data_IF_768731790319
#
_entry.id   IF_768731790319
#
_cell.length_a   1.000
_cell.length_b   1.000
_cell.length_c   1.000
_cell.angle_alpha   90.00
_cell.angle_beta   90.00
_cell.angle_gamma   90.00
#
_symmetry.space_group_name_H-M   'P 1'
#
loop_
_entity.id
_entity.type
_entity.pdbx_description
1 polymer ?
#
# COMPACT_ATOMS: atom_id res chain seq x y z
N UNK A 1 2.48 -0.40 0.31
CA UNK A 1 2.87 -1.34 -0.18
C UNK A 1 1.92 -2.04 -0.66
N UNK A 2 0.78 -1.74 -0.92
CA UNK A 2 -0.72 -2.74 -1.22
C UNK A 2 -1.19 -2.54 -2.35
N UNK A 3 -1.15 -1.67 -3.53
CA UNK A 3 -1.18 -1.41 -4.47
C UNK A 3 -1.55 -2.68 -5.24
N UNK A 4 -1.31 -3.34 -5.04
CA UNK A 4 -1.11 -4.68 -6.47
C UNK A 4 -2.19 -5.86 -6.45
N UNK A 5 -2.46 -6.50 -5.31
CA UNK A 5 -3.57 -6.59 -4.97
C UNK A 5 -4.77 -6.64 -5.46
N UNK A 6 -4.88 -5.40 -5.44
CA UNK A 6 -6.45 -4.59 -6.42
C UNK A 6 -6.76 -4.83 -7.66
N UNK A 7 -5.75 -4.52 -7.93
CA UNK A 7 -5.22 -4.95 -9.72
C UNK A 7 -5.38 -6.61 -10.20
N UNK A 8 -5.29 -7.21 -9.32
CA UNK A 8 -5.49 -8.65 -9.68
C UNK A 8 -7.53 -8.96 -9.44
N UNK A 9 -7.85 -7.98 -8.77
CA UNK A 9 -9.17 -7.91 -9.03
C UNK A 9 -9.27 -6.82 -10.10
N UNK A 10 -8.98 -6.02 -10.55
CA UNK A 10 -9.18 -4.94 -11.29
C UNK A 10 -8.44 -4.94 -12.88
N UNK A 11 -7.50 -6.08 -12.82
CA UNK A 11 -6.89 -6.30 -14.36
C UNK A 11 -7.46 -6.89 -15.14
N UNK A 12 -8.77 -7.16 -14.78
CA UNK A 12 -9.88 -7.90 -15.76
C UNK A 12 -10.75 -6.54 -16.24
N UNK A 13 -10.04 -5.33 -16.09
CA UNK A 13 -10.68 -4.04 -17.25
C UNK A 13 -11.03 -4.31 -18.84
N UNK A 14 -12.13 -4.27 -19.08
CA UNK A 14 -13.02 -4.29 -20.06
C UNK A 14 -11.99 -4.07 -21.29
N UNK A 15 -11.16 -3.52 -21.71
CA UNK A 15 -10.55 -3.29 -22.86
C UNK A 15 -9.85 -4.71 -23.49
N UNK A 16 -9.13 -5.41 -22.11
CA UNK A 16 -8.20 -6.96 -22.64
C UNK A 16 -9.13 -7.41 -22.47
N UNK A 17 -10.22 -7.77 -22.45
CA UNK A 17 -11.52 -8.90 -22.75
C UNK A 17 -11.38 -9.50 -23.61
N UNK A 18 -11.61 -8.28 -24.52
CA UNK A 18 -11.69 -8.54 -26.17
C UNK A 18 -10.66 -9.25 -27.14
N UNK A 19 -8.79 -9.29 -26.15
CA UNK A 19 -8.20 -10.02 -26.44
C UNK A 19 -8.08 -11.35 -26.18
N UNK A 20 -8.63 -11.15 -25.05
CA UNK A 20 -8.28 -12.88 -24.32
C UNK A 20 -10.33 -13.36 -24.22
N UNK A 21 -10.47 -13.52 -25.24
CA UNK A 21 -11.48 -14.49 -25.55
C UNK A 21 -10.98 -16.18 -25.19
N UNK A 22 -9.98 -17.08 -25.45
CA UNK A 22 -9.42 -18.44 -25.24
C UNK A 22 -9.15 -18.33 -23.61
N UNK A 23 -8.63 -17.19 -23.11
CA UNK A 23 -8.51 -17.47 -21.60
C UNK A 23 -9.63 -17.13 -20.74
N UNK A 24 -10.74 -16.55 -21.12
CA UNK A 24 -12.03 -16.67 -20.52
C UNK A 24 -12.41 -18.11 -20.32
N UNK A 25 -12.62 -18.80 -21.64
CA UNK A 25 -12.69 -20.09 -20.99
C UNK A 25 -12.29 -21.04 -20.32
N UNK A 26 -10.74 -21.02 -20.75
CA UNK A 26 -9.95 -21.72 -19.55
C UNK A 26 -9.77 -21.33 -18.53
N UNK A 27 -10.55 -20.29 -18.09
CA UNK A 27 -10.32 -19.74 -16.32
C UNK A 27 -11.78 -19.94 -16.01
N UNK A 28 -12.80 -19.89 -16.84
CA UNK A 28 -14.05 -20.72 -16.53
C UNK A 28 -13.80 -21.84 -16.45
N UNK A 29 -13.20 -22.79 -17.04
CA UNK A 29 -13.20 -24.44 -16.85
C UNK A 29 -12.26 -24.88 -15.33
N UNK A 30 -10.77 -23.75 -15.27
CA UNK A 30 -10.26 -24.18 -14.66
C UNK A 30 -11.51 -23.64 -12.75
N UNK A 31 -12.00 -22.62 -12.94
CA UNK A 31 -12.84 -22.30 -11.53
C UNK A 31 -13.99 -23.53 -11.99
N UNK A 32 -14.69 -24.11 -12.58
CA UNK A 32 -15.64 -24.90 -12.45
C UNK A 32 -14.77 -26.23 -12.07
N UNK A 33 -13.77 -26.79 -12.72
CA UNK A 33 -13.28 -27.79 -11.99
C UNK A 33 -12.65 -27.83 -10.60
N UNK A 34 -12.04 -26.36 -10.23
CA UNK A 34 -11.68 -26.31 -8.76
C UNK A 34 -13.03 -26.41 -7.71
N UNK A 35 -14.24 -25.71 -7.97
CA UNK A 35 -15.09 -25.86 -7.10
C UNK A 35 -16.45 -27.12 -7.52
N UNK A 36 -15.82 -28.03 -8.40
CA UNK A 36 -16.21 -29.23 -8.21
C UNK A 36 -15.29 -30.37 -7.33
N UNK A 37 -14.28 -30.07 -7.32
CA UNK A 37 -13.15 -30.70 -6.60
C UNK A 37 -13.26 -30.60 -4.97
N UNK A 38 -13.23 -29.33 -4.53
CA UNK A 38 -13.82 -28.98 -3.31
C UNK A 38 -15.09 -29.09 -2.76
N UNK A 39 -15.96 -29.05 -3.78
CA UNK A 39 -17.18 -30.45 -3.11
C UNK A 39 -17.01 -31.81 -3.07
N UNK A 40 -16.41 -32.05 -4.09
CA UNK A 40 -15.91 -33.87 -3.60
C UNK A 40 -15.02 -33.92 -2.06
N UNK A 41 -14.44 -32.83 -1.61
CA UNK A 41 -13.82 -33.63 -0.44
C UNK A 41 -14.00 -33.03 0.65
N UNK A 42 -15.29 -32.67 0.91
CA UNK A 42 -15.59 -32.12 1.87
C UNK A 42 -15.24 -32.28 3.50
N UNK A 43 -14.34 -31.19 3.43
CA UNK A 43 -13.35 -30.34 4.20
C UNK A 43 -14.24 -29.13 4.47
N UNK A 44 -14.59 -29.14 6.07
CA UNK A 44 -14.78 -28.14 6.73
C UNK A 44 -13.97 -28.45 8.38
N UNK A 45 -12.78 -28.54 8.23
CA UNK A 45 -12.08 -28.56 9.82
C UNK A 45 -11.54 -27.26 9.77
N UNK A 46 -12.05 -26.75 11.36
CA UNK A 46 -10.97 -25.49 11.61
C UNK A 46 -10.17 -26.31 12.34
N UNK A 47 -8.65 -25.67 12.67
CA UNK A 47 -7.63 -26.35 13.42
C UNK A 47 -7.66 -25.90 14.78
N UNK A 48 -7.55 -27.14 15.60
CA UNK A 48 -7.46 -26.85 17.07
C UNK A 48 -6.41 -26.24 17.58
N UNK A 49 -6.21 -24.85 17.61
CA UNK A 49 -5.09 -24.37 18.64
C UNK A 49 -5.55 -22.73 19.07
N UNK A 50 -7.18 -22.65 19.58
CA UNK A 50 -7.64 -21.40 20.45
C UNK A 50 -7.82 -21.42 22.00
N UNK A 51 -7.15 -22.69 22.23
CA UNK A 51 -7.40 -23.27 23.86
C UNK A 51 -5.74 -23.35 24.53
N UNK A 52 -5.67 -22.02 25.31
CA UNK A 52 -4.55 -21.72 26.46
C UNK A 52 -3.98 -20.67 26.43
N UNK A 53 -4.72 -19.72 26.79
CA UNK A 53 -3.59 -18.67 28.23
C UNK A 53 -4.52 -17.49 28.55
N UNK A 54 -4.69 -17.74 30.07
CA UNK A 54 -5.36 -17.30 31.28
C UNK A 54 -4.24 -16.15 31.32
N UNK A 55 -4.22 -14.43 31.95
CA UNK A 55 -3.72 -13.78 32.41
C UNK A 55 -4.82 -13.06 33.82
N UNK A 56 -3.74 -12.56 34.88
CA UNK A 56 -4.30 -12.73 36.14
C UNK A 56 -4.16 -10.73 36.38
N UNK A 57 -4.97 -10.04 36.28
CA UNK A 57 -4.60 -8.64 36.83
C UNK A 57 -4.71 -8.68 38.38
N UNK A 58 -3.38 -7.34 38.28
CA UNK A 58 -2.55 -6.76 38.93
C UNK A 58 -3.03 -5.06 39.10
N UNK A 59 -3.53 -4.56 40.27
CA UNK A 59 -3.78 -2.98 40.16
C UNK A 59 -3.04 -2.34 41.24
N UNK A 60 -2.61 -1.28 40.89
CA UNK A 60 -1.63 -0.20 41.69
C UNK A 60 -2.03 1.11 41.79
N UNK A 61 -2.24 1.99 43.00
CA UNK A 61 -2.97 3.11 42.81
C UNK A 61 -2.12 4.16 42.63
N UNK A 62 -2.43 5.62 41.91
CA UNK A 62 -1.60 6.90 42.17
C UNK A 62 -1.86 7.66 43.11
N UNK A 63 -1.02 8.30 43.32
CA UNK A 63 -0.92 9.68 44.10
C UNK A 63 -0.05 10.58 43.11
N UNK A 64 -1.10 12.07 43.22
CA UNK A 64 -0.44 13.52 42.74
C UNK A 64 0.50 13.96 43.43
N UNK A 65 1.31 14.95 42.41
CA UNK A 65 1.46 16.03 43.30
C UNK A 65 2.37 16.87 41.98
N UNK A 66 1.42 18.00 41.64
CA UNK A 66 2.01 19.19 41.23
C UNK A 66 2.87 19.97 40.98
N UNK A 67 3.61 20.49 40.02
CA UNK A 67 4.44 21.51 40.37
C UNK A 67 5.00 22.00 38.57
N UNK A 68 4.77 22.77 39.15
CA UNK A 68 5.49 24.09 37.32
C UNK A 68 6.14 23.91 37.44
N UNK A 69 6.72 23.16 36.27
CA UNK A 69 8.25 23.98 35.79
C UNK A 69 8.48 23.46 33.74
N UNK A 70 8.78 25.15 33.32
CA UNK A 70 9.20 25.06 31.91
C UNK A 70 9.09 23.44 31.06
N UNK A 71 8.52 23.55 30.22
CA UNK A 71 7.92 22.52 29.15
C UNK A 71 9.75 21.93 28.74
N UNK A 72 10.02 21.24 29.16
CA UNK A 72 11.12 20.12 29.09
C UNK A 72 10.07 19.02 27.90
N UNK A 73 10.45 19.11 26.36
CA UNK A 73 9.36 18.22 25.81
C UNK A 73 9.91 17.07 26.19
N UNK A 74 9.92 16.15 27.40
CA UNK A 74 10.42 14.94 27.73
C UNK A 74 9.67 14.07 27.02
N UNK A 75 10.90 13.09 26.19
CA UNK A 75 10.04 11.78 25.06
C UNK A 75 8.96 11.08 26.19
N UNK A 76 8.10 11.23 26.34
CA UNK A 76 6.88 10.21 26.19
C UNK A 76 6.98 8.65 26.25
N UNK A 77 7.63 7.89 26.83
CA UNK A 77 7.84 6.67 27.46
C UNK A 77 6.66 5.79 26.28
N UNK A 78 7.68 4.93 25.36
CA UNK A 78 6.82 3.98 24.60
C UNK A 78 6.27 3.30 25.13
N UNK A 79 5.07 3.34 25.05
CA UNK A 79 4.70 1.89 26.08
C UNK A 79 4.88 0.15 25.02
N UNK A 80 4.59 -0.82 26.14
CA UNK A 80 5.23 -1.81 25.41
C UNK A 80 4.81 -2.33 24.61
N UNK A 81 3.01 -2.24 24.01
CA UNK A 81 2.34 -2.34 22.61
C UNK A 81 3.65 -1.89 21.53
N UNK A 82 3.73 -0.68 21.66
CA UNK A 82 4.22 0.60 20.72
C UNK A 82 5.77 -0.65 20.12
N UNK A 83 6.59 -0.96 21.34
CA UNK A 83 7.53 -1.43 20.81
C UNK A 83 7.53 -2.83 20.39
N UNK A 84 6.51 -3.07 20.57
CA UNK A 84 6.39 -4.71 19.85
C UNK A 84 6.36 -4.46 18.73
N UNK A 85 4.87 -3.16 17.99
CA UNK A 85 5.26 -2.99 16.91
C UNK A 85 6.79 -2.62 16.09
N UNK A 86 7.30 -1.93 16.57
CA UNK A 86 8.50 -1.34 16.09
C UNK A 86 9.64 -2.56 16.07
N UNK A 87 9.41 -2.95 16.77
CA UNK A 87 10.21 -4.82 16.69
C UNK A 87 9.92 -5.47 15.47
N UNK A 88 8.38 -5.25 15.39
CA UNK A 88 7.71 -6.55 13.94
C UNK A 88 7.98 -5.14 12.84
N UNK A 89 7.81 -4.44 12.90
CA UNK A 89 8.14 -3.68 11.60
C UNK A 89 9.37 -3.58 11.20
N UNK A 90 10.72 -3.45 12.19
CA UNK A 90 11.75 -3.67 11.83
C UNK A 90 12.32 -4.79 11.37
N UNK A 91 11.95 -6.25 11.97
CA UNK A 91 12.33 -7.67 11.66
C UNK A 91 11.83 -7.95 10.63
N UNK A 92 9.96 -7.32 10.36
CA UNK A 92 9.76 -7.39 8.63
C UNK A 92 10.75 -6.87 7.76
N UNK A 93 10.69 -5.45 7.91
CA UNK A 93 11.69 -4.62 6.85
C UNK A 93 13.08 -5.74 6.93
N UNK A 94 14.45 -6.51 7.68
CA UNK A 94 15.13 -7.14 7.70
C UNK A 94 14.80 -8.17 6.80
N UNK A 95 13.66 -8.91 6.97
CA UNK A 95 13.89 -10.34 6.35
C UNK A 95 13.30 -9.94 4.53
N UNK A 96 12.83 -8.73 4.59
CA UNK A 96 12.30 -8.68 3.35
C UNK A 96 13.60 -7.98 2.53
N UNK A 97 14.58 -7.14 2.84
CA UNK A 97 15.57 -6.93 2.54
C UNK A 97 16.67 -8.45 2.32
N UNK A 98 16.42 -9.20 3.07
CA UNK A 98 17.53 -11.13 2.68
C UNK A 98 16.92 -11.08 1.26
N UNK A 99 15.72 -11.41 1.23
CA UNK A 99 15.27 -11.69 0.25
C UNK A 99 15.77 -10.59 -1.28
N UNK A 100 15.34 -9.71 -1.23
CA UNK A 100 15.87 -8.66 -2.07
C UNK A 100 17.32 -9.05 -1.99
N UNK A 101 18.56 -8.83 -1.48
CA UNK A 101 19.95 -9.17 -1.59
C UNK A 101 20.06 -10.88 -1.62
N UNK A 102 19.66 -11.90 -1.92
CA UNK A 102 19.82 -12.69 -2.35
C UNK A 102 19.55 -12.62 -3.96
N UNK A 103 20.28 -12.60 -4.79
CA UNK A 103 20.48 -12.73 -5.81
C UNK A 103 19.79 -14.16 -6.70
N UNK A 104 20.13 -15.39 -6.04
CA UNK A 104 19.97 -16.64 -6.87
C UNK A 104 18.32 -16.85 -6.66
N UNK A 105 18.20 -17.83 -7.96
CA UNK A 105 16.61 -17.82 -7.76
C UNK A 105 15.39 -16.86 -8.81
N UNK A 106 15.98 -15.35 -8.72
CA UNK A 106 15.68 -14.40 -9.53
C UNK A 106 15.10 -15.09 -11.24
N UNK A 107 13.90 -14.86 -11.56
CA UNK A 107 13.92 -14.81 -13.08
C UNK A 107 12.80 -13.63 -13.64
N UNK A 108 13.48 -12.86 -15.17
CA UNK A 108 12.58 -12.18 -15.50
C UNK A 108 11.25 -12.50 -15.09
N UNK A 109 10.10 -11.77 -15.52
CA UNK A 109 8.34 -12.05 -15.35
C UNK A 109 7.96 -11.32 -16.64
N UNK A 110 8.42 -9.23 -16.67
CA UNK A 110 8.06 -8.97 -17.18
C UNK A 110 8.68 -7.50 -17.43
N UNK A 111 8.92 -6.77 -19.01
CA UNK A 111 10.18 -5.76 -19.17
C UNK A 111 8.84 -5.06 -19.88
N UNK A 112 9.32 -3.63 -19.36
CA UNK A 112 8.40 -2.62 -20.05
C UNK A 112 9.53 -2.00 -20.42
N UNK A 113 8.81 -1.31 -21.54
CA UNK A 113 9.54 -0.27 -23.00
C UNK A 113 10.22 0.61 -21.88
N UNK A 114 9.51 1.52 -21.08
CA UNK A 114 9.99 2.41 -20.04
C UNK A 114 11.40 1.94 -19.17
N UNK A 115 11.75 0.94 -19.20
CA UNK A 115 12.74 0.82 -18.32
C UNK A 115 12.12 -0.36 -17.16
N UNK A 116 11.08 -0.50 -16.80
CA UNK A 116 10.45 -1.10 -15.85
C UNK A 116 10.70 -2.40 -15.99
N UNK A 117 11.44 -3.38 -14.74
CA UNK A 117 11.50 -5.19 -15.00
C UNK A 117 11.47 -5.34 -13.32
N UNK A 118 10.23 -6.61 -13.89
CA UNK A 118 9.79 -7.01 -12.64
C UNK A 118 10.52 -8.90 -12.61
N UNK A 119 10.83 -9.26 -11.63
CA UNK A 119 11.53 -10.72 -11.54
C UNK A 119 10.21 -10.87 -10.48
N UNK A 120 10.91 -12.44 -10.42
CA UNK A 120 9.99 -13.73 -9.50
C UNK A 120 10.90 -14.42 -9.13
N UNK A 121 10.54 -14.90 -7.53
CA UNK A 121 11.38 -16.02 -7.10
C UNK A 121 10.36 -16.34 -6.29
N UNK A 122 10.58 -18.14 -6.42
CA UNK A 122 9.54 -18.42 -5.33
C UNK A 122 10.74 -19.24 -4.08
N UNK A 123 9.66 -19.00 -2.70
CA UNK A 123 10.52 -18.80 -1.87
C UNK A 123 9.75 -19.92 -1.23
N UNK A 124 10.48 -20.37 -0.02
CA UNK A 124 10.25 -22.03 0.55
C UNK A 124 8.32 -21.97 1.18
N UNK A 125 8.43 -22.79 1.12
CA UNK A 125 6.73 -22.99 0.59
C UNK A 125 5.59 -22.93 -0.54
N UNK A 126 6.58 -22.88 -1.49
CA UNK A 126 5.53 -22.51 -2.96
C UNK A 126 5.05 -21.08 -2.98
N UNK A 127 5.73 -20.33 -2.32
CA UNK A 127 5.15 -18.71 -2.23
C UNK A 127 6.18 -18.25 -3.42
N UNK A 128 5.64 -17.51 -4.21
CA UNK A 128 6.13 -16.83 -5.56
C UNK A 128 5.92 -15.07 -5.17
N UNK A 129 7.18 -14.66 -4.66
CA UNK A 129 7.49 -13.31 -4.65
C UNK A 129 7.85 -12.16 -5.67
N UNK A 130 7.51 -11.29 -5.96
CA UNK A 130 7.81 -10.16 -7.14
C UNK A 130 8.87 -9.32 -6.96
N UNK A 131 9.83 -8.94 -7.56
CA UNK A 131 10.67 -7.62 -7.57
C UNK A 131 10.61 -6.90 -8.85
N UNK A 132 10.05 -5.75 -8.23
CA UNK A 132 10.16 -4.56 -9.32
C UNK A 132 11.13 -3.78 -9.21
N UNK A 133 11.93 -3.48 -10.20
CA UNK A 133 13.27 -2.74 -10.54
C UNK A 133 12.60 -1.70 -11.29
N UNK A 134 12.94 0.06 -11.24
CA UNK A 134 12.58 0.82 -12.30
C UNK A 134 13.56 2.26 -11.46
N UNK A 135 13.18 3.11 -12.39
CA UNK A 135 14.25 4.43 -12.13
C UNK A 135 12.64 5.34 -11.89
N UNK A 136 12.71 6.11 -10.99
CA UNK A 136 12.02 7.47 -10.65
C UNK A 136 12.54 8.75 -10.92
N UNK A 137 11.55 9.57 -11.37
CA UNK A 137 11.60 11.60 -11.64
C UNK A 137 11.59 12.34 -10.47
N UNK A 138 12.15 11.92 -9.34
CA UNK A 138 12.03 12.12 -8.01
C UNK A 138 13.03 11.39 -6.74
N UNK A 139 13.49 12.46 -5.92
CA UNK A 139 14.25 11.82 -5.13
C UNK A 139 13.76 11.11 -3.85
N UNK A 140 14.22 10.55 -3.33
CA UNK A 140 13.96 9.67 -1.97
C UNK A 140 12.71 9.91 -0.57
N UNK A 141 13.30 11.23 -0.77
CA UNK A 141 12.36 12.18 -0.05
C UNK A 141 11.01 12.12 -0.41
N UNK A 142 10.89 13.00 -1.75
CA UNK A 142 9.71 12.74 -2.64
C UNK A 142 8.92 11.53 -2.42
N UNK A 143 9.83 10.32 -2.86
CA UNK A 143 8.92 9.10 -2.89
C UNK A 143 8.42 8.94 -1.32
N UNK A 144 8.73 8.70 -1.07
CA UNK A 144 8.81 8.41 0.66
C UNK A 144 7.58 9.92 1.26
N UNK A 145 7.87 10.57 1.12
CA UNK A 145 6.84 11.67 1.39
C UNK A 145 5.18 11.25 1.09
N UNK A 146 5.32 10.75 -0.38
CA UNK A 146 3.92 10.36 -0.96
C UNK A 146 3.62 8.97 -0.37
N UNK A 147 4.44 8.01 -0.53
CA UNK A 147 4.33 6.48 0.74
C UNK A 147 4.22 6.62 2.04
N UNK A 148 4.61 7.82 2.89
CA UNK A 148 4.37 7.53 3.88
C UNK A 148 2.95 8.07 4.23
N UNK A 149 2.69 9.26 3.69
CA UNK A 149 1.04 9.46 3.90
C UNK A 149 0.01 8.35 3.05
N UNK A 150 0.18 7.61 3.89
CA UNK A 150 -0.73 6.33 3.33
C UNK A 150 -2.18 6.99 3.26
N UNK A 151 -2.51 7.69 4.24
CA UNK A 151 -4.45 7.72 4.02
C UNK A 151 -5.01 8.80 3.06
N UNK A 152 -3.96 9.43 2.31
CA UNK A 152 -3.87 10.11 0.96
C UNK A 152 -3.50 9.53 -0.30
N UNK A 153 -3.11 8.00 -0.28
CA UNK A 153 -2.91 7.22 -1.08
C UNK A 153 -4.38 6.56 -2.26
N UNK A 154 -5.58 6.41 -1.10
CA UNK A 154 -6.90 6.59 -2.10
C UNK A 154 -6.82 7.09 -3.64
N UNK A 155 -6.16 8.14 -2.93
CA UNK A 155 -6.26 10.11 -4.02
C UNK A 155 -5.80 9.47 -5.70
N UNK A 156 -4.59 8.77 -5.29
CA UNK A 156 -3.83 9.24 -6.96
C UNK A 156 -3.86 7.63 -6.44
N UNK A 157 -4.25 6.70 -6.38
CA UNK A 157 -4.08 5.30 -6.20
C UNK A 157 -5.75 4.72 -6.39
N UNK A 158 -5.97 4.35 -7.74
CA UNK A 158 -7.56 3.76 -7.66
C UNK A 158 -8.25 2.28 -6.95
N UNK A 159 -6.84 1.67 -6.82
CA UNK A 159 -6.64 0.47 -6.13
C UNK A 159 -6.72 0.31 -4.87
N UNK A 160 -7.09 1.20 -4.11
CA UNK A 160 -7.10 1.22 -2.69
C UNK A 160 -8.58 2.03 -2.28
N UNK A 161 -9.54 1.42 -1.73
CA UNK A 161 -10.92 2.38 -1.19
C UNK A 161 -10.91 2.78 -0.13
N UNK A 162 -10.35 2.62 1.12
CA UNK A 162 -9.70 3.61 2.09
C UNK A 162 -8.30 2.97 2.78
N UNK A 163 -7.76 3.65 3.03
CA UNK A 163 -6.56 3.08 4.14
C UNK A 163 -6.61 3.78 5.34
N UNK A 164 -7.00 3.75 6.43
CA UNK A 164 -6.63 4.43 7.72
C UNK A 164 -5.45 4.10 8.85
N UNK A 165 -4.20 4.64 9.24
CA UNK A 165 -3.64 4.31 10.60
C UNK A 165 -4.56 4.26 11.83
N UNK A 166 -4.42 2.85 11.96
CA UNK A 166 -5.04 2.11 13.91
C UNK A 166 -4.10 2.75 14.79
N UNK A 167 -2.82 2.88 14.55
CA UNK A 167 -1.88 2.69 15.68
C UNK A 167 -0.32 3.56 15.15
N UNK A 168 -0.03 4.36 15.88
CA UNK A 168 0.77 5.32 15.17
C UNK A 168 2.12 4.90 16.63
N UNK A 169 3.33 3.78 16.37
CA UNK A 169 4.56 3.44 16.84
C UNK A 169 5.79 4.16 17.44
N UNK A 170 5.71 5.36 17.95
CA UNK A 170 7.10 6.29 17.07
C UNK A 170 6.61 6.93 15.76
N UNK A 171 7.70 7.96 15.64
CA UNK A 171 7.35 8.20 13.80
C UNK A 171 7.84 7.22 12.74
N UNK A 172 8.31 6.02 12.93
CA UNK A 172 8.47 5.33 11.69
C UNK A 172 8.07 4.04 11.68
N UNK A 173 6.87 3.73 12.66
CA UNK A 173 6.32 2.78 12.32
C UNK A 173 4.84 2.81 12.97
N UNK A 174 3.78 2.08 12.17
CA UNK A 174 2.55 2.31 12.42
C UNK A 174 1.91 0.98 11.84
N UNK A 175 0.72 1.25 12.69
CA UNK A 175 -0.61 -0.50 12.19
C UNK A 175 -1.80 0.40 11.13
N UNK A 176 -1.68 0.10 10.02
CA UNK A 176 -2.53 0.12 8.99
C UNK A 176 -3.43 -0.74 8.74
N UNK A 177 -4.84 -0.29 8.62
CA UNK A 177 -5.82 -1.02 7.90
C UNK A 177 -5.93 -0.55 6.61
N UNK A 178 -6.19 -1.36 5.66
CA UNK A 178 -6.74 -0.95 3.85
C UNK A 178 -7.53 -2.00 3.79
N UNK A 179 -8.37 -1.19 2.54
CA UNK A 179 -9.62 -2.04 2.24
C UNK A 179 -8.93 -1.61 0.24
N UNK A 180 -9.28 -2.95 -0.20
CA UNK A 180 -8.96 -2.86 -1.73
C UNK A 180 -10.27 -1.76 -2.06
N UNK A 181 -10.49 -1.58 -3.59
CA UNK A 181 -11.26 -1.17 -4.11
C UNK A 181 -11.95 -2.17 -4.89
N UNK A 182 -13.62 -1.92 -5.04
CA UNK A 182 -14.11 -2.68 -5.44
C UNK A 182 -13.79 -3.30 -7.10
N UNK A 183 -14.20 -4.57 -7.22
CA UNK A 183 -13.49 -4.99 -8.54
C UNK A 183 -14.69 -5.82 -9.51
N UNK A 184 -14.90 -5.45 -10.69
CA UNK A 184 -15.88 -6.20 -11.61
C UNK A 184 -17.06 -6.84 -11.32
N UNK A 185 -17.77 -5.68 -11.05
CA UNK A 185 -19.15 -6.31 -10.29
C UNK A 185 -19.16 -6.78 -8.79
N UNK A 186 -17.82 -6.91 -8.19
CA UNK A 186 -17.50 -7.67 -6.74
C UNK A 186 -18.20 -9.67 -6.80
N UNK A 187 -17.47 -9.62 -8.11
CA UNK A 187 -17.53 -11.18 -8.55
C UNK A 187 -15.97 -11.74 -7.40
N UNK A 188 -14.95 -10.62 -7.14
CA UNK A 188 -14.02 -11.15 -6.48
C UNK A 188 -14.07 -10.23 -5.12
N UNK A 189 -14.39 -10.84 -4.64
CA UNK A 189 -14.50 -10.29 -2.63
C UNK A 189 -13.75 -9.34 -2.64
N UNK A 190 -13.84 -8.01 -2.21
CA UNK A 190 -13.05 -7.09 -1.06
C UNK A 190 -12.02 -7.78 -0.96
N UNK A 191 -10.93 -7.16 -0.48
CA UNK A 191 -9.68 -7.30 0.69
C UNK A 191 -9.53 -6.51 1.34
N UNK A 192 -9.52 -7.21 2.89
CA UNK A 192 -8.59 -6.06 3.46
C UNK A 192 -7.28 -6.72 4.15
N UNK A 193 -6.20 -5.78 4.83
CA UNK A 193 -5.04 -6.00 4.86
C UNK A 193 -4.79 -5.24 6.24
N UNK A 194 -4.31 -6.10 7.16
CA UNK A 194 -4.15 -5.32 8.72
C UNK A 194 -2.52 -5.51 8.70
N UNK A 195 -1.79 -4.59 8.58
CA UNK A 195 -0.15 -4.69 8.36
C UNK A 195 0.40 -3.65 9.30
N UNK A 196 1.66 -4.21 10.01
CA UNK A 196 3.03 -2.89 10.53
C UNK A 196 3.12 -2.26 9.10
N UNK A 197 3.59 -1.17 9.29
CA UNK A 197 4.26 -0.34 8.26
C UNK A 197 5.82 0.64 9.15
N UNK A 198 7.02 0.23 8.60
CA UNK A 198 8.30 0.71 9.40
C UNK A 198 9.26 1.28 8.14
N UNK A 199 9.82 2.58 8.58
CA UNK A 199 10.61 2.59 7.76
C UNK A 199 12.21 3.28 8.40
N UNK A 200 13.25 3.28 7.54
CA UNK A 200 14.40 3.84 7.92
C UNK A 200 15.25 4.46 7.31
N UNK A 201 16.56 4.63 7.84
CA UNK A 201 17.51 5.87 6.50
C UNK A 201 18.13 5.30 6.68
N UNK A 202 19.11 4.38 5.96
CA UNK A 202 20.57 4.66 6.13
C UNK A 202 21.30 6.24 5.07
N UNK A 203 22.29 6.73 5.50
CA UNK A 203 22.91 7.71 4.51
C UNK A 203 21.79 8.29 3.64
N UNK A 204 21.90 8.07 2.22
CA UNK A 204 20.91 8.54 1.61
C UNK A 204 19.47 7.99 1.16
N UNK A 205 19.95 6.66 1.43
CA UNK A 205 18.68 5.83 1.08
C UNK A 205 17.73 5.61 2.22
N UNK A 206 16.30 5.30 1.58
CA UNK A 206 14.83 5.14 2.17
C UNK A 206 14.48 3.55 2.57
N UNK A 207 14.54 2.93 2.92
CA UNK A 207 13.98 1.75 3.34
C UNK A 207 12.55 1.96 4.17
N UNK A 208 11.43 1.43 3.06
CA UNK A 208 10.22 1.01 3.85
C UNK A 208 9.89 -0.65 3.89
N UNK A 209 9.42 -0.72 4.97
CA UNK A 209 8.91 -2.28 5.11
C UNK A 209 7.78 -2.98 6.31
N UNK A 210 7.63 -3.81 6.00
CA UNK A 210 6.04 -4.17 6.66
C UNK A 210 6.15 -5.35 6.39
N UNK A 211 4.63 -6.05 7.60
CA UNK A 211 4.02 -7.25 7.18
C UNK A 211 3.07 -7.78 7.80
N UNK A 212 1.89 -8.53 7.43
CA UNK A 212 1.12 -8.51 8.17
C UNK A 212 0.91 -8.52 9.81
N UNK A 213 0.04 -8.06 10.24
CA UNK A 213 0.35 -8.42 11.76
C UNK A 213 -1.16 -8.01 12.18
N UNK A 214 -1.38 -8.68 13.73
CA UNK A 214 -2.74 -9.36 14.35
C UNK A 214 -3.03 -7.76 15.65
N UNK A 215 -3.85 -7.35 15.38
CA UNK A 215 -4.71 -6.45 16.73
C UNK A 215 -6.07 -7.00 17.44
N UNK A 216 -6.10 -7.11 18.70
CA UNK A 216 -7.18 -7.62 18.95
C UNK A 216 -8.42 -7.14 19.06
N UNK A 217 -8.47 -5.69 18.57
CA UNK A 217 -9.21 -4.33 18.39
C UNK A 217 -9.91 -4.29 16.90
N UNK A 218 -9.36 -4.94 16.41
CA UNK A 218 -9.43 -5.03 14.96
C UNK A 218 -9.28 -6.51 14.48
N UNK A 219 -10.55 -7.48 14.41
CA UNK A 219 -10.78 -8.63 14.00
C UNK A 219 -10.84 -8.52 12.38
N UNK A 220 -10.64 -9.79 11.44
CA UNK A 220 -11.18 -9.43 10.38
C UNK A 220 -12.92 -8.99 9.88
N UNK A 221 -12.89 -8.18 9.28
CA UNK A 221 -14.02 -7.47 9.15
C UNK A 221 -15.14 -8.06 7.85
N UNK A 222 -16.37 -8.26 8.34
CA UNK A 222 -17.70 -8.91 7.88
C UNK A 222 -17.76 -8.26 6.10
N UNK A 223 -17.44 -9.01 5.38
CA UNK A 223 -17.30 -8.56 4.13
C UNK A 223 -16.32 -8.58 3.25
N UNK A 224 -15.48 -8.71 4.26
CA UNK A 224 -13.86 -8.62 3.80
C UNK A 224 -13.17 -10.20 3.60
N UNK A 225 -12.36 -10.60 2.90
CA UNK A 225 -11.55 -11.28 2.98
C UNK A 225 -10.13 -11.09 3.29
N UNK A 226 -9.66 -11.18 4.29
CA UNK A 226 -8.33 -11.06 5.32
C UNK A 226 -7.36 -11.14 4.60
N UNK A 227 -6.58 -10.55 3.32
CA UNK A 227 -5.01 -11.09 3.22
C UNK A 227 -4.25 -10.39 3.94
N UNK A 228 -3.00 -10.97 3.55
CA UNK A 228 -2.12 -10.91 4.62
C UNK A 228 -0.72 -10.73 3.61
N UNK A 229 0.17 -9.50 4.17
CA UNK A 229 1.40 -9.29 3.69
C UNK A 229 2.59 -10.39 3.94
N UNK A 230 2.94 -10.85 3.40
CA UNK A 230 4.40 -11.56 3.90
C UNK A 230 5.38 -10.45 4.40
N UNK A 231 6.52 -10.60 4.53
CA UNK A 231 7.74 -9.42 4.41
C UNK A 231 7.89 -8.98 3.61
N UNK A 232 8.04 -7.65 2.90
CA UNK A 232 7.81 -6.32 2.47
C UNK A 232 8.77 -5.60 2.20
N UNK A 233 9.23 -5.01 1.28
CA UNK A 233 10.12 -4.01 1.54
C UNK A 233 9.90 -2.91 -0.02
N UNK A 234 10.12 -1.95 0.02
CA UNK A 234 10.78 -0.53 -1.06
C UNK A 234 11.98 -0.10 -0.54
N UNK A 235 12.81 -0.30 -1.00
CA UNK A 235 14.47 0.18 -1.18
C UNK A 235 14.40 1.34 -2.40
N UNK A 236 14.62 3.02 -1.74
CA UNK A 236 14.73 4.07 -2.75
C UNK A 236 16.29 4.20 -2.34
N UNK A 237 16.81 4.56 -3.30
CA UNK A 237 18.09 5.26 -3.65
C UNK A 237 18.69 6.17 -4.56
N UNK A 238 18.84 7.18 -4.04
CA UNK A 238 18.97 8.21 -5.56
C UNK A 238 20.23 8.22 -5.91
N UNK A 239 19.95 7.96 -7.70
CA UNK A 239 21.23 7.85 -8.59
C UNK A 239 22.41 8.37 -8.08
N UNK A 240 23.55 7.93 -8.44
CA UNK A 240 24.72 8.64 -8.10
C UNK A 240 24.84 9.64 -9.29
N UNK A 241 24.69 9.67 -10.19
CA UNK A 241 24.81 10.71 -11.33
C UNK A 241 23.52 11.71 -11.72
N UNK A 242 22.91 11.36 -10.94
CA UNK A 242 21.66 12.58 -11.00
C UNK A 242 20.97 12.42 -9.69
N UNK A 243 20.90 12.90 -8.27
CA UNK A 243 20.19 13.02 -7.12
C UNK A 243 18.92 13.55 -7.31
N UNK A 244 18.81 13.68 -8.32
CA UNK A 244 16.87 14.19 -8.75
C UNK A 244 16.26 13.04 -8.93
N UNK A 245 16.76 11.72 -8.83
CA UNK A 245 15.90 10.67 -9.75
C UNK A 245 16.77 9.77 -8.75
N UNK A 246 15.73 8.57 -8.53
CA UNK A 246 15.66 7.24 -7.81
C UNK A 246 15.94 6.30 -8.49
N UNK A 247 16.04 4.96 -8.05
CA UNK A 247 16.37 3.66 -8.32
C UNK A 247 15.38 3.71 -6.96
N UNK A 248 14.52 2.72 -7.77
CA UNK A 248 13.13 2.08 -6.84
C UNK A 248 13.11 0.28 -6.93
N UNK A 249 13.10 0.19 -6.00
CA UNK A 249 13.09 -1.29 -5.75
C UNK A 249 12.19 -1.63 -4.78
N UNK A 250 10.31 -2.38 -5.57
CA UNK A 250 9.86 -2.98 -4.57
C UNK A 250 9.46 -4.60 -4.35
N UNK A 251 9.81 -5.24 -3.69
CA UNK A 251 9.61 -6.25 -3.04
C UNK A 251 8.11 -7.20 -2.68
N UNK A 252 7.18 -7.56 -3.46
CA UNK A 252 6.06 -8.02 -3.29
C UNK A 252 5.87 -9.19 -2.95
N UNK A 253 5.66 -9.13 -1.51
CA UNK A 253 5.26 -10.73 -0.95
C UNK A 253 4.10 -10.63 -0.19
N UNK A 254 2.74 -11.50 -1.07
CA UNK A 254 1.35 -11.03 -0.51
C UNK A 254 0.59 -12.32 -0.41
N UNK A 255 -0.08 -12.93 0.34
CA UNK A 255 -1.03 -13.96 0.44
C UNK A 255 -2.60 -13.51 0.33
N UNK A 256 -3.09 -13.35 -0.82
CA UNK A 256 -4.73 -12.42 -1.29
C UNK A 256 -5.40 -13.11 -0.52
N UNK A 257 -5.19 -14.62 -0.33
CA UNK A 257 -6.43 -15.77 0.32
C UNK A 257 -7.76 -15.81 -0.36
N UNK A 258 -8.18 -16.46 0.10
CA UNK A 258 -9.95 -17.20 -0.75
C UNK A 258 -9.77 -17.80 -1.53
N UNK A 259 -10.29 -18.01 -2.51
CA UNK A 259 -10.55 -18.97 -3.33
C UNK A 259 -9.98 -18.99 -4.45
N UNK A 260 -9.16 -17.86 -4.86
CA UNK A 260 -8.35 -17.58 -6.06
C UNK A 260 -7.43 -18.64 -6.12
N UNK A 261 -7.25 -19.19 -8.05
CA UNK A 261 -6.55 -19.66 -8.18
C UNK A 261 -4.98 -19.68 -8.30
N UNK A 262 -4.00 -19.76 -7.74
CA UNK A 262 -2.85 -19.40 -7.92
C UNK A 262 -2.31 -19.00 -8.85
N UNK A 263 -2.38 -19.44 -10.32
CA UNK A 263 -1.98 -19.13 -11.47
C UNK A 263 -2.65 -18.04 -11.95
N UNK A 264 -3.99 -17.33 -11.31
CA UNK A 264 -4.07 -16.71 -11.51
C UNK A 264 -3.29 -15.02 -10.81
N UNK A 265 -3.34 -15.57 -9.45
CA UNK A 265 -2.33 -14.69 -8.86
C UNK A 265 -1.68 -14.06 -8.91
N UNK A 266 -0.56 -15.12 -9.83
CA UNK A 266 0.90 -14.99 -9.93
C UNK A 266 1.06 -13.94 -10.97
N UNK A 267 -0.46 -13.99 -12.40
CA UNK A 267 -0.10 -13.57 -13.62
C UNK A 267 -0.66 -11.64 -12.95
N UNK A 268 -1.21 -11.44 -12.24
CA UNK A 268 -1.65 -10.42 -11.98
C UNK A 268 -1.26 -9.48 -11.11
N UNK A 269 -0.11 -10.38 -9.91
CA UNK A 269 0.35 -9.35 -9.16
C UNK A 269 1.74 -8.59 -9.54
N UNK A 270 2.17 -9.39 -10.40
CA UNK A 270 3.71 -8.27 -11.43
C UNK A 270 2.62 -6.93 -12.13
N UNK A 271 1.60 -7.56 -12.85
CA UNK A 271 0.54 -5.98 -13.90
C UNK A 271 0.36 -5.43 -12.46
N UNK A 272 -0.27 -5.42 -11.18
CA UNK A 272 -0.48 -4.50 -10.20
C UNK A 272 0.60 -3.86 -9.48
N UNK A 273 1.62 -4.25 -9.56
CA UNK A 273 2.68 -3.31 -9.54
C UNK A 273 3.32 -2.42 -10.32
N UNK A 274 3.38 -2.22 -11.73
CA UNK A 274 3.65 -2.13 -13.06
C UNK A 274 2.49 -0.41 -12.89
N UNK A 275 1.10 -1.12 -12.70
CA UNK A 275 0.09 -0.08 -12.88
C UNK A 275 0.23 0.87 -11.58
N UNK A 276 0.67 0.28 -10.25
CA UNK A 276 0.88 1.29 -8.79
C UNK A 276 2.11 2.43 -9.38
N UNK A 277 3.16 2.09 -9.80
CA UNK A 277 4.35 2.36 -10.51
C UNK A 277 4.03 3.69 -11.51
N UNK A 278 2.88 3.61 -12.35
CA UNK A 278 2.38 4.21 -13.60
C UNK A 278 1.70 4.99 -12.28
N UNK A 279 0.97 5.15 -11.61
CA UNK A 279 -0.14 6.01 -10.50
C UNK A 279 1.35 6.61 -9.76
N UNK A 280 2.14 6.18 -9.59
CA UNK A 280 3.08 7.06 -8.11
C UNK A 280 3.63 7.84 -9.46
N UNK A 281 3.88 7.52 -10.22
CA UNK A 281 4.42 8.21 -11.29
C UNK A 281 4.09 9.85 -11.83
N UNK A 282 2.60 9.23 -11.44
CA UNK A 282 1.89 10.80 -12.32
C UNK A 282 1.75 11.16 -10.64
N UNK A 283 1.63 10.94 -10.01
CA UNK A 283 1.30 11.70 -8.70
C UNK A 283 2.88 12.47 -8.55
N UNK A 284 4.10 11.94 -8.98
CA UNK A 284 5.10 12.79 -8.69
C UNK A 284 5.35 13.71 -9.64
N UNK A 285 4.94 13.58 -10.75
CA UNK A 285 4.64 15.15 -12.20
C UNK A 285 3.52 15.64 -11.65
N UNK A 286 3.02 15.38 -10.54
CA UNK A 286 1.13 16.57 -10.61
C UNK A 286 2.17 17.26 -9.35
N UNK A 287 3.24 17.58 -8.83
CA UNK A 287 4.00 17.81 -7.68
C UNK A 287 3.06 17.99 -6.28
N UNK A 288 3.67 18.70 -5.39
CA UNK A 288 2.71 19.19 -4.22
C UNK A 288 1.81 20.03 -4.91
N UNK A 289 0.49 19.12 -4.59
CA UNK A 289 -1.00 19.39 -4.70
C UNK A 289 -1.15 21.11 -4.28
N UNK A 290 -1.06 21.70 -5.17
CA UNK A 290 -1.62 23.11 -5.53
C UNK A 290 -2.64 23.17 -4.44
N UNK A 291 -3.02 23.71 -3.11
CA UNK A 291 -3.99 24.23 -2.65
C UNK A 291 -4.81 24.77 -2.87
N UNK A 292 -6.18 24.47 -3.70
CA UNK A 292 -7.50 25.54 -4.37
C UNK A 292 -7.45 26.64 -3.07
N UNK A 293 -6.33 27.64 -3.20
CA UNK A 293 -6.61 28.63 -2.94
C UNK A 293 -7.97 29.29 -4.19
N UNK A 294 -9.48 29.32 -3.19
CA UNK A 294 -10.66 29.84 -3.98
C UNK A 294 -10.13 31.25 -3.35
N UNK A 295 -9.40 32.07 -4.10
CA UNK A 295 -9.56 33.97 -4.11
C UNK A 295 -10.68 34.24 -4.89
N UNK A 296 -11.93 34.19 -4.19
CA UNK A 296 -12.51 34.72 -5.08
C UNK A 296 -12.35 36.22 -5.51
N UNK A 297 -12.20 37.01 -5.80
CA UNK A 297 -11.70 38.30 -6.57
C UNK A 297 -13.02 38.81 -6.15
N UNK A 298 -13.38 40.01 -5.94
CA UNK A 298 -14.70 40.61 -6.11
C UNK A 298 -14.25 41.23 -7.33
N UNK A 299 -15.57 41.28 -7.91
CA UNK A 299 -15.52 41.70 -9.09
C UNK A 299 -16.30 43.14 -9.06
N UNK A 300 -15.30 44.36 -8.63
CA UNK A 300 -15.79 45.83 -8.66
C UNK A 300 -16.32 45.93 -9.90
N UNK A 301 -17.45 46.01 -10.10
CA UNK A 301 -18.50 46.36 -10.86
C UNK A 301 -17.98 48.29 -11.37
N UNK A 302 -17.49 48.25 -12.67
CA UNK A 302 -17.22 49.70 -13.20
C UNK A 302 -18.26 50.29 -13.79
N UNK A 303 -19.07 51.15 -12.99
CA UNK A 303 -20.43 52.07 -13.74
C UNK A 303 -20.18 52.76 -14.51
N UNK A 304 -20.46 52.64 -15.78
CA UNK A 304 -20.11 53.45 -17.23
C UNK A 304 -21.04 54.86 -16.52
N UNK A 305 -20.26 55.88 -16.60
CA UNK A 305 -20.82 57.33 -16.85
C UNK A 305 -21.28 57.72 -18.29
N UNK A 306 -22.45 57.88 -18.64
CA UNK A 306 -22.98 58.05 -19.84
C UNK A 306 -21.83 60.03 -20.72
N UNK A 307 -22.34 59.72 -21.99
CA UNK A 307 -21.10 60.86 -22.67
C UNK A 307 -22.33 62.59 -22.71
N UNK A 308 -21.35 63.16 -21.87
CA UNK A 308 -21.61 64.78 -21.77
C UNK A 308 -21.63 64.85 -23.81
N UNK A 309 -23.46 65.56 -23.92
CA UNK A 309 -23.53 66.10 -25.23
C UNK A 309 -22.93 67.47 -24.87
N UNK A 310 -22.07 68.08 -25.96
CA UNK A 310 -21.53 69.61 -26.10
C UNK A 310 -22.48 70.23 -26.97
N UNK A 311 -23.53 70.64 -27.09
CA UNK A 311 -24.06 71.81 -27.52
C UNK A 311 -23.56 72.88 -28.19
N UNK A 312 -23.20 73.30 -29.56
CA UNK A 312 -22.60 74.10 -30.25
C UNK A 312 -23.44 75.61 -30.23
N UNK A 313 -23.44 76.66 -29.20
CA UNK A 313 -24.08 77.96 -30.24
C UNK A 313 -22.64 78.71 -30.35
N UNK A 314 -23.01 79.35 -31.54
CA UNK A 314 -21.94 80.41 -32.11
C UNK A 314 -20.90 80.96 -31.95
#
# INVERSE_FOLDING_TARGET
MLPAVVKLCCGISYPHLRTMAGLQRLAITAIGQELAHMQRNGQTQLPAWTSHMGWQTGTAQHQHSESSRREVVIPVPLKEEELLYIRSGHEALTKALDIVEDKNGWKTELTEDNGDVIYSKVLSGDRKVFRLETVLDATPEEIHHILWKVELMHQWNPSIKNIKVLKQAGPETMVTHEVSAETAGNLIGQRDFLSVRHFSRQESCIYLGGAATHLESFPPQKGFVRAEDGPTCIVIEPLADDTGRSHFTWLLNMDVKGWLPKSIVNQALPRAQLDFTRCLRRRLADGPTQRHTNHHAPTVSRARQPPHTLSDTH
#
